data_IF_003010090093
#
_entry.id   IF_003010090093
#
_cell.length_a   1.000
_cell.length_b   1.000
_cell.length_c   1.000
_cell.angle_alpha   90.00
_cell.angle_beta   90.00
_cell.angle_gamma   90.00
#
_symmetry.space_group_name_H-M   'P 1'
#
loop_
_entity.id
_entity.type
_entity.pdbx_description
1 polymer ?
#
# COMPACT_ATOMS: atom_id res chain seq x y z
N UNK A 1 18.16 -7.33 -10.29
CA UNK A 1 16.69 -8.28 -9.95
C UNK A 1 15.62 -6.96 -10.11
N UNK A 2 14.49 -7.13 -10.39
CA UNK A 2 13.35 -6.15 -10.99
C UNK A 2 12.20 -5.91 -9.58
N UNK A 3 12.06 -4.82 -8.78
CA UNK A 3 11.20 -4.66 -7.91
C UNK A 3 10.16 -3.89 -8.07
N UNK A 4 9.30 -4.29 -8.22
CA UNK A 4 7.67 -3.86 -8.54
C UNK A 4 6.99 -3.03 -6.90
N UNK A 5 6.81 -1.95 -7.35
CA UNK A 5 6.01 -1.50 -5.58
C UNK A 5 4.61 -1.09 -6.11
N UNK A 6 3.82 -1.59 -5.52
CA UNK A 6 2.80 -1.31 -5.66
C UNK A 6 2.36 0.22 -4.54
N UNK A 7 1.56 1.29 -5.20
CA UNK A 7 1.56 2.48 -4.86
C UNK A 7 -0.19 3.05 -4.63
N UNK A 8 -0.53 3.98 -3.56
CA UNK A 8 -1.59 4.15 -3.78
C UNK A 8 -1.73 6.07 -3.19
N UNK A 9 -2.21 6.84 -4.21
CA UNK A 9 -2.39 8.26 -3.70
C UNK A 9 -3.76 8.39 -2.82
N UNK A 10 -4.28 8.73 -1.71
CA UNK A 10 -5.07 8.72 -0.96
C UNK A 10 -5.35 10.57 -0.13
N UNK A 11 -6.38 10.74 0.37
CA UNK A 11 -6.50 11.84 1.03
C UNK A 11 -5.55 11.52 2.42
N UNK A 12 -4.93 13.11 2.95
CA UNK A 12 -4.23 12.43 3.63
C UNK A 12 -4.36 12.73 5.14
N UNK A 13 -4.66 11.46 5.69
CA UNK A 13 -4.89 11.23 7.23
C UNK A 13 -4.79 12.23 8.36
N UNK A 14 -3.69 12.61 8.05
CA UNK A 14 -3.38 13.81 9.01
C UNK A 14 -4.26 15.63 8.90
N UNK A 15 -4.96 15.43 7.81
CA UNK A 15 -5.61 16.69 7.16
C UNK A 15 -6.84 16.45 6.86
N UNK A 16 -7.08 15.39 6.55
CA UNK A 16 -8.43 15.66 5.95
C UNK A 16 -9.51 14.34 7.20
N UNK A 17 -10.53 15.11 7.58
CA UNK A 17 -11.41 14.12 8.03
C UNK A 17 -12.31 13.20 6.92
N UNK A 18 -11.77 12.33 6.79
CA UNK A 18 -12.29 11.36 6.17
C UNK A 18 -14.06 11.57 5.65
N UNK A 19 -14.72 12.05 4.80
CA UNK A 19 -15.90 11.98 4.05
C UNK A 19 -16.55 10.91 2.91
N UNK A 20 -17.97 10.38 3.61
CA UNK A 20 -18.31 9.51 2.84
C UNK A 20 -19.28 10.26 1.84
N UNK A 21 -19.15 10.26 0.56
CA UNK A 21 -20.95 10.73 -0.67
C UNK A 21 -21.73 9.87 -0.14
N UNK A 22 -22.66 10.93 0.79
CA UNK A 22 -23.81 10.01 1.29
C UNK A 22 -24.53 8.88 -0.39
N UNK A 23 -24.75 9.53 -1.64
CA UNK A 23 -25.14 8.96 -2.67
C UNK A 23 -24.53 7.72 -2.85
N UNK A 24 -23.21 7.81 -3.29
CA UNK A 24 -22.33 6.83 -3.97
C UNK A 24 -21.28 5.76 -3.05
N UNK A 25 -22.15 6.36 -1.78
CA UNK A 25 -21.28 5.52 -0.75
C UNK A 25 -19.51 5.58 -0.65
N UNK A 26 -19.03 6.36 -1.39
CA UNK A 26 -17.56 6.22 -1.60
C UNK A 26 -16.87 7.23 -0.52
N UNK A 27 -15.46 6.80 -0.76
CA UNK A 27 -14.70 8.23 -0.12
C UNK A 27 -14.41 9.36 -1.17
N UNK A 28 -14.81 10.51 -0.67
CA UNK A 28 -14.58 11.90 -1.47
C UNK A 28 -13.30 12.52 -1.34
N UNK A 29 -13.01 12.39 -2.47
CA UNK A 29 -11.43 12.68 -2.60
C UNK A 29 -11.06 14.13 -3.57
N UNK A 30 -12.18 14.70 -3.78
CA UNK A 30 -12.10 15.92 -4.21
C UNK A 30 -12.29 16.74 -3.53
N UNK A 31 -11.14 17.94 -3.63
CA UNK A 31 -11.16 19.54 -2.79
C UNK A 31 -10.66 18.75 -1.28
N UNK A 32 -9.83 17.73 -1.16
CA UNK A 32 -8.67 17.25 -0.07
C UNK A 32 -7.56 17.51 -0.84
N UNK A 33 -6.69 17.71 0.33
CA UNK A 33 -5.19 17.30 -0.11
C UNK A 33 -4.66 15.85 -0.23
N UNK A 34 -3.88 15.34 -1.03
CA UNK A 34 -4.02 14.13 -1.43
C UNK A 34 -2.64 13.59 -1.26
N UNK A 35 -1.85 12.57 -0.45
CA UNK A 35 -0.68 11.87 -0.59
C UNK A 35 0.03 10.58 -0.88
N UNK A 36 0.84 10.26 -1.13
CA UNK A 36 1.33 9.41 -1.01
C UNK A 36 1.37 8.25 0.26
N UNK A 37 0.76 7.22 0.19
CA UNK A 37 -0.12 6.48 1.12
C UNK A 37 0.88 6.15 2.55
N UNK A 38 1.13 6.52 3.57
CA UNK A 38 2.55 6.51 4.70
C UNK A 38 2.99 4.78 4.48
N UNK A 39 2.22 3.72 4.29
CA UNK A 39 2.40 2.20 4.09
C UNK A 39 3.84 2.59 3.23
N UNK A 40 2.94 2.84 1.95
CA UNK A 40 3.32 2.16 0.47
C UNK A 40 5.27 3.30 0.79
N UNK A 41 5.21 4.38 1.65
CA UNK A 41 6.34 5.03 1.51
C UNK A 41 7.54 4.25 2.68
N UNK A 42 7.09 3.44 3.67
CA UNK A 42 7.54 2.49 4.28
C UNK A 42 8.40 0.81 3.17
N UNK A 43 7.12 0.42 2.00
CA UNK A 43 7.59 -0.48 1.36
C UNK A 43 8.35 0.35 -0.09
N UNK A 44 8.07 1.35 -0.38
CA UNK A 44 9.21 1.68 -1.14
C UNK A 44 10.46 2.08 0.24
N UNK A 45 10.63 2.55 0.68
CA UNK A 45 12.13 2.15 1.42
C UNK A 45 12.30 0.57 1.60
N UNK A 46 11.41 -0.50 1.57
CA UNK A 46 12.38 -1.54 1.98
C UNK A 46 12.73 -2.11 0.23
N UNK A 47 12.05 -1.41 -0.76
CA UNK A 47 12.49 -2.29 -1.70
C UNK A 47 13.47 -1.57 -2.62
N UNK A 48 14.31 -0.33 -2.26
CA UNK A 48 15.21 0.64 -2.20
C UNK A 48 16.22 -0.16 -1.23
N UNK A 49 15.75 -0.18 -0.26
CA UNK A 49 16.98 -0.81 0.98
C UNK A 49 17.16 -2.29 0.16
N UNK A 50 16.40 -2.97 -0.58
CA UNK A 50 17.11 -4.52 -1.01
C UNK A 50 17.91 -4.31 -2.41
N UNK A 51 17.18 -3.42 -2.92
CA UNK A 51 18.15 -3.10 -4.42
C UNK A 51 19.46 -2.84 -4.03
N UNK A 52 19.27 -1.83 -3.00
CA UNK A 52 20.55 -0.93 -2.68
C UNK A 52 21.84 -2.26 -2.29
N UNK A 53 21.39 -3.83 -1.30
CA UNK A 53 22.06 -4.33 -0.93
C UNK A 53 22.54 -5.40 -2.16
N UNK A 54 21.82 -5.43 -3.04
CA UNK A 54 21.36 -7.03 -3.59
C UNK A 54 22.33 -6.36 -5.12
N UNK A 55 22.70 -4.84 -5.63
CA UNK A 55 23.10 -4.18 -6.68
C UNK A 55 22.48 -5.11 -8.47
N UNK A 56 22.49 -4.21 -8.92
CA UNK A 56 22.21 -4.35 -10.48
C UNK A 56 20.63 -4.60 -10.20
N UNK A 57 19.39 -4.19 -9.60
CA UNK A 57 18.23 -3.90 -9.27
C UNK A 57 17.96 -3.15 -9.32
N UNK A 58 16.61 -2.84 -10.27
CA UNK A 58 15.69 -1.68 -10.05
C UNK A 58 14.65 -1.85 -9.80
N UNK A 59 13.93 -0.66 -8.99
CA UNK A 59 12.68 -0.61 -8.07
C UNK A 59 11.85 0.40 -9.03
N UNK A 60 10.35 -0.25 -9.57
CA UNK A 60 9.45 0.08 -10.47
C UNK A 60 7.97 0.41 -9.66
N UNK A 61 7.96 1.95 -9.45
CA UNK A 61 6.27 2.55 -9.04
C UNK A 61 5.24 1.70 -9.66
N UNK A 62 4.27 0.99 -9.45
CA UNK A 62 2.70 1.29 -10.22
C UNK A 62 1.90 1.51 -9.37
N UNK A 63 1.14 1.96 -10.31
CA UNK A 63 -0.39 2.48 -9.45
C UNK A 63 -1.49 2.65 -10.51
N UNK A 64 -2.60 2.29 -9.47
CA UNK A 64 -3.84 2.22 -10.35
C UNK A 64 -4.50 4.08 -9.82
N UNK A 65 -5.09 5.11 -11.17
CA UNK A 65 -5.89 6.01 -10.21
C UNK A 65 -6.26 7.10 -11.11
N UNK A 66 -6.70 8.03 -10.77
CA UNK A 66 -7.00 9.14 -11.56
C UNK A 66 -5.82 9.94 -11.89
N UNK A 67 -5.41 10.88 -12.75
CA UNK A 67 -4.57 11.56 -13.29
C UNK A 67 -3.46 12.26 -12.12
N UNK A 68 -4.54 13.01 -11.30
CA UNK A 68 -4.23 13.35 -10.00
C UNK A 68 -3.00 12.40 -9.11
N UNK A 69 -3.00 11.57 -9.25
CA UNK A 69 -2.10 9.87 -8.63
C UNK A 69 -0.69 10.26 -9.29
N UNK A 70 -0.33 10.61 -9.82
CA UNK A 70 1.28 11.53 -10.52
C UNK A 70 2.10 12.14 -9.60
N UNK A 71 1.39 13.06 -8.59
CA UNK A 71 1.79 13.34 -7.68
C UNK A 71 1.77 12.83 -6.75
N UNK A 72 1.28 11.55 -6.19
CA UNK A 72 2.13 10.52 -5.67
C UNK A 72 3.38 9.62 -6.31
N UNK A 73 3.17 9.22 -7.68
CA UNK A 73 4.19 8.59 -8.55
C UNK A 73 5.67 9.92 -8.48
N UNK A 74 5.64 11.21 -8.14
CA UNK A 74 6.50 11.85 -8.30
C UNK A 74 6.86 12.00 -7.25
N UNK A 75 6.34 11.99 -5.72
CA UNK A 75 6.46 11.44 -4.85
C UNK A 75 7.67 10.12 -4.55
N UNK A 76 7.28 9.19 -5.02
CA UNK A 76 8.07 7.64 -4.92
C UNK A 76 9.13 7.97 -5.71
N UNK A 77 9.26 8.65 -7.14
CA UNK A 77 10.76 8.82 -8.08
C UNK A 77 11.65 9.76 -7.13
N UNK A 78 10.67 11.12 -6.45
CA UNK A 78 12.14 11.69 -5.56
C UNK A 78 12.56 11.31 -4.43
N UNK A 79 11.95 9.87 -4.03
CA UNK A 79 12.45 9.02 -2.95
C UNK A 79 13.63 8.25 -2.66
N UNK A 80 13.83 7.94 -4.30
CA UNK A 80 14.31 7.07 -4.98
C UNK A 80 14.27 6.12 -5.97
N UNK A 81 12.83 5.92 -5.99
CA UNK A 81 12.53 4.58 -7.29
C UNK A 81 12.85 4.72 -8.31
N UNK A 82 13.41 4.26 -9.26
CA UNK A 82 13.75 4.52 -10.83
C UNK A 82 13.45 4.81 -11.96
N UNK A 83 11.82 4.63 -12.02
CA UNK A 83 10.55 4.59 -12.61
C UNK A 83 9.19 4.71 -12.51
N UNK A 84 8.19 5.11 -12.73
CA UNK A 84 7.10 4.71 -12.53
C UNK A 84 6.26 4.93 -13.85
N UNK A 85 5.34 3.96 -13.16
CA UNK A 85 3.94 3.50 -14.43
C UNK A 85 2.18 4.10 -13.71
N UNK A 86 1.59 4.60 -14.42
CA UNK A 86 0.66 4.84 -13.84
C UNK A 86 -0.90 4.13 -14.56
N UNK A 87 -1.45 3.68 -14.28
CA UNK A 87 -2.56 3.27 -15.10
C UNK A 87 -4.02 4.31 -15.04
N UNK A 88 -4.46 5.25 -15.60
CA UNK A 88 -5.39 5.58 -15.50
C UNK A 88 -6.26 5.69 -17.02
N UNK A 89 -7.48 5.51 -16.41
CA UNK A 89 -8.76 5.50 -17.57
C UNK A 89 -9.99 6.03 -16.67
N UNK A 90 -11.14 6.65 -17.11
CA UNK A 90 -12.08 6.99 -16.71
C UNK A 90 -13.17 5.38 -16.24
N UNK A 91 -12.69 4.46 -17.01
CA UNK A 91 -13.62 3.17 -16.92
C UNK A 91 -13.22 2.94 -15.48
N UNK A 92 -12.10 3.11 -15.09
CA UNK A 92 -11.89 2.51 -13.81
C UNK A 92 -11.94 2.96 -12.60
N UNK A 93 -12.91 4.09 -12.81
CA UNK A 93 -14.13 4.39 -11.41
C UNK A 93 -14.69 3.62 -10.95
N UNK A 94 -14.40 3.73 -9.45
CA UNK A 94 -15.56 2.18 -8.80
C UNK A 94 -14.82 1.02 -8.89
N UNK A 95 -13.72 0.13 -9.01
CA UNK A 95 -13.31 -0.54 -8.97
C UNK A 95 -13.07 -1.28 -7.50
N UNK A 96 -13.13 -2.11 -7.57
CA UNK A 96 -13.07 -2.92 -6.23
C UNK A 96 -11.77 -3.81 -6.08
N UNK A 97 -11.90 -4.55 -4.93
CA UNK A 97 -10.65 -4.90 -4.79
C UNK A 97 -10.09 -6.08 -6.05
N UNK A 98 -11.19 -6.86 -6.59
CA UNK A 98 -10.76 -7.92 -7.56
C UNK A 98 -10.14 -7.28 -9.03
N UNK A 99 -11.04 -5.82 -9.48
CA UNK A 99 -11.09 -5.07 -10.85
C UNK A 99 -9.30 -4.22 -10.45
N UNK A 100 -9.25 -3.84 -9.32
CA UNK A 100 -8.14 -2.84 -9.05
C UNK A 100 -6.91 -3.89 -8.90
N UNK A 101 -7.02 -5.30 -8.48
CA UNK A 101 -5.76 -6.24 -8.72
C UNK A 101 -6.03 -6.68 -10.04
N UNK A 102 -7.05 -7.23 -10.53
CA UNK A 102 -6.90 -7.60 -12.08
C UNK A 102 -5.90 -6.50 -12.92
N UNK A 103 -6.11 -5.17 -12.98
CA UNK A 103 -5.50 -3.96 -13.58
C UNK A 103 -4.04 -4.18 -13.10
N UNK A 104 -3.63 -4.00 -12.00
CA UNK A 104 -2.24 -3.86 -11.91
C UNK A 104 -1.52 -5.30 -11.66
N UNK A 105 -2.19 -6.67 -12.12
CA UNK A 105 -1.66 -7.54 -12.06
C UNK A 105 -0.97 -7.93 -13.97
N UNK A 106 -1.96 -7.27 -14.91
CA UNK A 106 -1.85 -6.98 -15.79
C UNK A 106 -0.61 -6.14 -16.70
N UNK A 107 0.08 -5.27 -15.77
CA UNK A 107 0.66 -4.11 -15.88
C UNK A 107 2.12 -4.87 -15.52
N UNK A 108 1.88 -6.05 -14.40
CA UNK A 108 3.25 -6.60 -13.37
C UNK A 108 3.64 -7.86 -14.38
N UNK A 109 2.53 -8.67 -15.13
CA UNK A 109 2.54 -9.33 -15.95
C UNK A 109 3.07 -9.62 -17.51
N UNK A 110 3.20 -8.04 -18.05
CA UNK A 110 3.95 -7.34 -18.72
C UNK A 110 5.13 -7.15 -18.77
N UNK A 111 5.47 -6.74 -17.10
CA UNK A 111 6.56 -6.00 -17.00
C UNK A 111 7.80 -7.45 -16.47
N UNK A 112 7.65 -8.30 -16.35
CA UNK A 112 7.64 -9.58 -15.37
C UNK A 112 8.93 -9.40 -14.26
N UNK A 113 8.13 -8.70 -13.27
CA UNK A 113 8.29 -8.65 -11.94
C UNK A 113 9.58 -9.82 -11.30
N UNK A 114 10.44 -9.44 -10.44
CA UNK A 114 11.41 -10.65 -9.51
C UNK A 114 10.53 -10.48 -8.49
N UNK A 115 10.26 -9.32 -7.33
CA UNK A 115 9.25 -8.95 -6.60
C UNK A 115 8.33 -8.14 -6.86
N UNK A 116 7.30 -8.09 -6.85
CA UNK A 116 6.33 -7.10 -6.27
C UNK A 116 5.74 -7.23 -4.44
N UNK A 117 6.14 -5.66 -4.71
CA UNK A 117 5.91 -4.99 -3.10
C UNK A 117 4.60 -4.62 -2.98
N UNK A 118 3.79 -4.38 -2.10
CA UNK A 118 2.62 -4.20 -1.61
C UNK A 118 3.15 -3.61 -0.28
N UNK A 119 1.88 -2.53 0.33
CA UNK A 119 1.46 -2.85 1.85
C UNK A 119 0.87 -3.44 2.22
N UNK A 120 0.84 -3.81 3.45
CA UNK A 120 -0.51 -4.80 3.83
C UNK A 120 -1.77 -4.78 3.36
N UNK A 121 -1.77 -2.95 3.26
CA UNK A 121 -3.46 -2.45 3.34
C UNK A 121 -3.10 -1.08 2.79
N UNK A 122 -4.14 -0.09 1.97
CA UNK A 122 -3.84 1.06 2.61
C UNK A 122 -4.72 1.94 3.14
N UNK A 123 -4.18 2.72 3.53
CA UNK A 123 -4.58 3.44 4.99
C UNK A 123 -5.83 4.54 4.78
N UNK A 124 -6.29 4.17 3.39
CA UNK A 124 -8.22 4.93 3.33
C UNK A 124 -9.10 3.97 3.29
N UNK A 125 -8.69 2.59 2.63
CA UNK A 125 -9.62 1.86 2.29
C UNK A 125 -9.12 0.28 3.34
N UNK A 126 -8.43 0.12 4.12
CA UNK A 126 -8.53 -1.08 4.95
C UNK A 126 -7.99 -2.85 4.25
N UNK A 127 -8.86 -2.56 2.92
CA UNK A 127 -8.77 -3.48 2.85
C UNK A 127 -8.13 -4.69 2.69
N UNK A 128 -7.13 -4.93 2.50
CA UNK A 128 -5.71 -6.10 2.82
C UNK A 128 -5.85 -7.20 1.92
N UNK A 129 -6.68 -6.95 0.60
CA UNK A 129 -6.81 -8.11 -0.02
C UNK A 129 -6.01 -7.61 -1.69
N UNK A 130 -5.97 -6.87 -2.08
CA UNK A 130 -5.17 -6.37 -3.35
C UNK A 130 -3.79 -7.57 -3.07
N UNK A 131 -3.07 -7.30 -2.80
CA UNK A 131 -2.00 -8.09 -2.73
C UNK A 131 -2.08 -9.50 -2.85
N UNK A 132 -3.31 -10.23 -2.20
CA UNK A 132 -3.43 -11.24 -2.24
C UNK A 132 -4.15 -11.72 -4.04
N UNK A 133 -4.96 -10.75 -4.31
CA UNK A 133 -5.45 -10.38 -5.63
C UNK A 133 -4.70 -10.86 -6.48
N UNK A 134 -3.55 -10.00 -6.74
CA UNK A 134 -2.45 -9.70 -7.21
C UNK A 134 -1.10 -10.84 -7.33
N UNK A 135 -1.69 -11.60 -6.61
CA UNK A 135 -0.57 -12.73 -6.59
C UNK A 135 -1.28 -13.77 -7.01
N UNK A 136 -2.53 -14.43 -7.39
CA UNK A 136 -3.85 -14.84 -7.98
C UNK A 136 -3.54 -14.86 -9.32
N UNK A 137 -3.98 -13.73 -9.69
CA UNK A 137 -3.65 -13.37 -10.95
C UNK A 137 -2.73 -13.72 -11.74
N UNK A 138 -1.44 -13.35 -10.74
CA UNK A 138 0.24 -13.99 -11.39
C UNK A 138 0.30 -15.34 -11.29
N UNK A 139 -0.40 -16.22 -10.49
CA UNK A 139 -0.27 -17.21 -9.90
C UNK A 139 0.88 -17.45 -9.25
N UNK A 140 1.39 -16.35 -8.39
CA UNK A 140 2.82 -16.37 -7.59
C UNK A 140 2.07 -16.19 -6.46
N UNK A 141 3.42 -17.21 -5.79
CA UNK A 141 3.12 -17.22 -4.27
C UNK A 141 3.10 -16.00 -3.47
N UNK A 142 2.99 -15.71 -2.37
CA UNK A 142 2.93 -14.70 -1.38
C UNK A 142 3.38 -14.72 0.07
N UNK A 143 4.22 -13.57 0.12
CA UNK A 143 4.97 -13.62 1.68
C UNK A 143 4.76 -12.42 2.15
N UNK A 144 3.82 -12.69 3.39
CA UNK A 144 2.77 -11.47 3.56
C UNK A 144 3.80 -10.97 5.49
N UNK A 145 3.26 -9.74 5.53
CA UNK A 145 3.16 -8.89 6.68
C UNK A 145 4.89 -9.09 6.88
N UNK A 146 5.96 -8.78 5.68
CA UNK A 146 7.41 -9.01 5.57
C UNK A 146 7.42 -7.92 6.94
N UNK A 147 8.16 -8.21 8.11
CA UNK A 147 9.02 -7.00 8.92
C UNK A 147 10.94 -7.01 8.22
N UNK A 148 10.88 -7.79 7.86
CA UNK A 148 12.16 -7.86 7.24
C UNK A 148 12.41 -8.92 5.35
N UNK A 149 13.04 -8.27 4.62
CA UNK A 149 13.50 -9.08 3.85
C UNK A 149 14.64 -9.23 3.66
N UNK A 150 14.77 -10.55 2.77
CA UNK A 150 16.25 -10.83 2.11
C UNK A 150 16.13 -11.58 0.92
N UNK A 151 17.26 -11.63 0.28
CA UNK A 151 17.25 -12.50 -1.27
C UNK A 151 18.41 -13.34 -1.17
N UNK A 152 18.41 -14.56 -1.70
CA UNK A 152 19.56 -15.64 -1.68
C UNK A 152 19.64 -16.28 -2.72
N UNK A 153 19.98 -16.35 -4.00
CA UNK A 153 19.80 -16.84 -5.24
C UNK A 153 18.39 -16.71 -6.14
N UNK A 154 17.79 -17.70 -6.58
CA UNK A 154 16.32 -17.49 -6.53
C UNK A 154 15.33 -17.54 -5.35
N UNK A 155 15.79 -17.52 -4.36
CA UNK A 155 14.72 -17.40 -3.26
C UNK A 155 14.49 -16.35 -2.25
N UNK A 156 13.40 -15.28 -1.87
CA UNK A 156 13.09 -14.53 -1.09
C UNK A 156 12.58 -15.26 0.36
N UNK A 157 13.45 -14.48 1.27
CA UNK A 157 13.03 -14.84 2.93
C UNK A 157 12.81 -13.65 3.33
N UNK A 158 11.65 -14.09 4.11
CA UNK A 158 11.12 -12.91 4.84
C UNK A 158 10.69 -13.19 6.57
N UNK A 159 11.10 -11.64 7.59
CA UNK A 159 10.47 -11.96 9.17
C UNK A 159 8.97 -11.73 8.82
N UNK A 160 8.36 -12.74 8.73
CA UNK A 160 6.40 -12.02 9.00
C UNK A 160 6.56 -12.32 10.82
N UNK A 161 6.04 -11.16 10.86
CA UNK A 161 4.89 -10.33 12.27
C UNK A 161 3.65 -11.66 12.35
N UNK A 162 3.33 -11.69 13.41
CA UNK A 162 2.52 -12.42 13.74
C UNK A 162 2.03 -12.14 14.64
N UNK A 163 0.56 -12.27 15.76
CA UNK A 163 0.12 -12.22 16.66
C UNK A 163 1.40 -12.66 17.87
N UNK A 164 1.78 -13.36 18.03
CA UNK A 164 2.57 -14.08 19.19
C UNK A 164 3.76 -14.15 18.62
N UNK A 165 4.50 -13.04 18.16
CA UNK A 165 6.21 -13.15 18.09
C UNK A 165 5.99 -13.42 16.13
N UNK A 166 7.38 -13.89 15.92
CA UNK A 166 7.64 -14.00 13.93
C UNK A 166 8.03 -15.15 13.85
N UNK A 167 8.05 -15.47 12.25
CA UNK A 167 8.18 -16.72 11.60
C UNK A 167 9.03 -16.20 10.12
N UNK A 168 10.02 -16.99 10.41
CA UNK A 168 10.78 -17.32 9.21
C UNK A 168 10.08 -17.66 7.65
N UNK A 169 9.80 -17.09 6.78
CA UNK A 169 9.36 -17.82 5.49
C UNK A 169 10.03 -17.79 4.17
N UNK A 170 10.03 -18.53 3.88
CA UNK A 170 10.76 -18.68 2.56
C UNK A 170 9.82 -18.98 0.92
N UNK A 171 9.84 -18.10 0.02
CA UNK A 171 9.52 -18.61 -1.47
C UNK A 171 10.03 -18.31 -2.05
N UNK A 172 10.36 -19.37 -3.55
CA UNK A 172 11.22 -19.02 -4.74
C UNK A 172 10.25 -17.75 -5.42
N UNK A 173 11.67 -17.84 -6.00
CA UNK A 173 10.99 -16.16 -7.29
C UNK A 173 10.73 -16.49 -8.35
N UNK A 174 9.50 -15.91 -9.03
CA UNK A 174 9.39 -14.39 -7.86
C UNK A 174 8.05 -14.58 -7.48
N UNK A 175 8.19 -13.64 -6.70
CA UNK A 175 7.08 -13.88 -5.11
C UNK A 175 6.42 -12.08 -5.25
N UNK A 176 4.99 -12.78 -4.88
CA UNK A 176 4.51 -11.28 -3.88
C UNK A 176 4.76 -11.25 -2.48
N UNK A 177 5.28 -9.85 -2.13
CA UNK A 177 5.31 -9.66 -0.75
C UNK A 177 4.99 -8.21 0.12
N UNK A 178 3.94 -8.69 0.61
CA UNK A 178 3.42 -7.60 1.84
C UNK A 178 4.39 -7.26 2.54
N UNK A 179 4.45 -5.68 2.72
CA UNK A 179 5.01 -4.98 3.83
C UNK A 179 4.99 -4.52 4.98
N UNK A 180 4.85 -4.80 6.06
CA UNK A 180 3.98 -4.33 7.27
C UNK A 180 4.65 -3.35 7.68
N UNK A 181 3.54 -2.44 8.58
CA UNK A 181 3.49 -1.06 8.39
C UNK A 181 4.10 -0.76 10.04
N UNK A 182 5.01 0.35 9.36
CA UNK A 182 6.20 0.68 10.60
C UNK A 182 7.83 -0.01 9.74
N UNK A 183 7.42 -1.47 9.49
CA UNK A 183 8.64 -2.12 9.53
C UNK A 183 10.16 -1.57 9.15
N UNK A 184 9.69 -0.91 7.76
CA UNK A 184 11.28 0.28 7.17
C UNK A 184 11.02 1.77 7.67
N UNK A 185 11.89 1.94 8.14
CA UNK A 185 12.24 3.74 7.96
C UNK A 185 11.75 4.11 6.99
N UNK A 186 10.62 5.03 6.62
CA UNK A 186 10.44 6.04 5.82
C UNK A 186 11.62 6.59 5.05
N UNK A 187 12.36 6.99 3.78
CA UNK A 187 13.25 7.36 3.52
C UNK A 187 12.48 8.56 2.65
N UNK A 188 12.85 10.16 2.92
CA UNK A 188 12.18 11.17 3.16
C UNK A 188 13.35 11.71 1.33
N UNK A 189 12.41 12.38 0.43
CA UNK A 189 13.19 12.70 -0.42
C UNK A 189 14.29 13.99 0.03
N UNK A 190 15.55 13.61 -0.75
CA UNK A 190 16.39 14.71 -0.87
C UNK A 190 15.85 15.86 -1.92
N UNK A 191 16.48 17.39 -1.41
CA UNK A 191 15.85 17.83 -2.93
C UNK A 191 16.78 17.80 -4.51
N UNK A 192 17.94 17.14 -3.88
CA UNK A 192 18.84 16.23 -5.55
C UNK A 192 17.63 15.45 -5.67
N UNK A 193 16.87 14.86 -5.65
CA UNK A 193 15.65 13.36 -5.43
C UNK A 193 14.57 14.08 -5.97
N UNK A 194 14.05 15.35 -5.78
CA UNK A 194 12.82 16.30 -5.97
C UNK A 194 13.13 16.99 -7.29
N UNK A 195 14.57 17.60 -7.31
CA UNK A 195 14.75 18.06 -8.68
C UNK A 195 15.28 16.69 -9.81
N UNK A 196 15.80 15.60 -9.82
CA UNK A 196 15.74 14.66 -10.20
C UNK A 196 14.74 13.92 -10.64
N UNK A 197 13.02 13.82 -9.84
CA UNK A 197 12.63 12.69 -10.46
C UNK A 197 11.76 13.33 -11.12
N UNK A 198 11.74 14.26 -11.92
CA UNK A 198 11.24 14.72 -13.12
C UNK A 198 11.80 14.21 -14.19
N UNK A 199 13.12 14.03 -13.85
CA UNK A 199 13.95 13.24 -15.64
C UNK A 199 13.74 11.90 -15.56
N UNK A 200 13.45 11.43 -14.37
CA UNK A 200 13.39 9.88 -14.16
C UNK A 200 11.57 9.42 -15.53
N UNK A 201 12.26 8.06 -15.60
CA UNK A 201 11.15 7.39 -16.94
C UNK A 201 9.58 7.75 -16.06
N UNK A 202 8.43 8.03 -16.89
CA UNK A 202 7.33 7.76 -16.60
C UNK A 202 5.88 7.41 -17.31
N UNK A 203 5.71 5.92 -17.62
CA UNK A 203 4.45 6.12 -18.29
C UNK A 203 3.21 6.34 -17.37
N UNK A 204 2.63 6.62 -18.25
CA UNK A 204 0.69 6.19 -18.59
C UNK A 204 0.48 5.40 -19.04
N UNK A 205 -0.17 4.47 -18.90
CA UNK A 205 -1.49 3.70 -19.57
C UNK A 205 -2.63 3.88 -19.36
N UNK A 206 -3.16 2.88 -20.42
CA UNK A 206 -4.83 2.91 -20.54
C UNK A 206 -5.55 1.60 -20.19
N UNK A 207 -6.86 1.53 -20.15
CA UNK A 207 -6.85 0.15 -20.33
C UNK A 207 -7.17 -0.72 -21.75
N UNK A 208 -6.65 -0.12 -22.95
CA UNK A 208 -6.41 -0.36 -24.08
C UNK A 208 -5.24 -0.88 -24.18
N UNK A 209 -4.23 -0.44 -23.72
CA UNK A 209 -2.69 -1.04 -23.51
C UNK A 209 -2.64 -2.04 -22.43
N UNK A 210 -3.42 -2.43 -21.92
CA UNK A 210 -3.28 -3.47 -20.81
C UNK A 210 -4.51 -4.95 -21.64
N UNK A 211 -5.17 -4.15 -22.76
CA UNK A 211 -6.23 -5.07 -23.18
C UNK A 211 -7.41 -6.05 -22.09
N UNK A 212 -7.53 -4.82 -21.46
CA UNK A 212 -8.60 -5.13 -19.84
C UNK A 212 -10.16 -4.26 -20.95
N UNK A 213 -10.59 -5.54 -20.80
CA UNK A 213 -11.94 -5.01 -21.19
C UNK A 213 -12.72 -3.90 -20.16
N UNK A 214 -13.31 -3.03 -20.34
CA UNK A 214 -14.08 -2.24 -19.42
C UNK A 214 -15.49 -2.47 -18.62
N UNK A 215 -15.71 -3.25 -19.09
CA UNK A 215 -16.86 -4.18 -18.54
C UNK A 215 -16.44 -5.33 -17.53
N UNK A 216 -15.02 -5.26 -17.17
CA UNK A 216 -14.40 -6.14 -15.94
C UNK A 216 -14.21 -5.48 -14.70
N UNK A 217 -13.58 -4.27 -15.17
CA UNK A 217 -13.42 -3.05 -14.07
C UNK A 217 -14.12 -1.77 -13.74
N UNK A 218 -13.74 -1.15 -12.93
CA UNK A 218 -14.97 -0.38 -12.31
C UNK A 218 -16.12 -0.44 -11.71
N UNK A 219 -17.08 0.74 -11.60
CA UNK A 219 -18.10 -0.14 -11.03
C UNK A 219 -19.00 -0.98 -11.88
N UNK A 220 -19.04 -1.12 -13.26
CA UNK A 220 -19.58 -2.46 -13.69
C UNK A 220 -18.76 -3.35 -13.77
N UNK A 221 -17.80 -4.09 -13.82
CA UNK A 221 -16.67 -4.69 -13.42
C UNK A 221 -16.75 -5.12 -11.88
N UNK A 222 -17.32 -4.46 -10.77
CA UNK A 222 -17.20 -4.47 -9.87
C UNK A 222 -18.16 -5.45 -8.92
N UNK A 223 -17.71 -6.71 -8.00
CA UNK A 223 -18.50 -7.45 -7.45
C UNK A 223 -18.82 -7.60 -6.17
N UNK A 224 -18.55 -6.61 -5.67
CA UNK A 224 -18.62 -5.93 -4.36
C UNK A 224 -19.94 -4.34 -4.35
N UNK A 225 -20.77 -4.26 -3.52
CA UNK A 225 -21.28 -3.35 -3.39
C UNK A 225 -21.45 -2.93 -2.06
N UNK A 226 -21.47 -1.33 -1.96
CA UNK A 226 -21.81 -1.64 0.08
C UNK A 226 -23.33 -1.10 -0.11
N UNK A 227 -23.21 -1.91 0.71
CA UNK A 227 -25.12 -1.98 1.11
C UNK A 227 -26.00 -0.35 2.09
N UNK A 228 -24.88 -0.15 3.04
CA UNK A 228 -25.08 0.73 3.81
C UNK A 228 -23.96 1.21 4.31
N UNK A 229 -23.91 2.57 4.93
CA UNK A 229 -23.10 3.12 5.99
C UNK A 229 -23.51 3.71 7.08
N UNK A 230 -22.67 3.62 8.22
CA UNK A 230 -23.27 4.12 9.08
C UNK A 230 -21.93 5.44 9.91
N UNK A 231 -22.41 6.00 11.16
CA UNK A 231 -21.06 6.74 11.58
C UNK A 231 -20.88 5.74 12.37
N UNK A 232 -19.87 5.43 12.98
CA UNK A 232 -19.15 4.56 14.40
C UNK A 232 -19.23 5.65 15.23
N UNK A 233 -19.95 5.08 16.40
CA UNK A 233 -20.42 5.32 17.59
C UNK A 233 -19.02 6.41 18.29
N UNK A 234 -19.14 7.62 18.51
CA UNK A 234 -18.33 8.29 19.36
C UNK A 234 -17.61 7.44 20.48
N UNK A 235 -16.27 7.31 20.72
CA UNK A 235 -15.91 6.48 21.93
C UNK A 235 -15.66 7.81 22.97
N UNK A 236 -16.73 6.97 24.14
CA UNK A 236 -16.92 7.98 25.53
C UNK A 236 -14.84 8.49 26.05
N UNK A 237 -15.26 9.74 26.16
CA UNK A 237 -14.06 10.31 26.64
C UNK A 237 -13.69 9.00 28.35
N UNK A 238 -12.27 9.06 27.98
CA UNK A 238 -12.00 7.74 28.61
C UNK A 238 -11.38 8.87 30.26
N UNK A 239 -10.87 8.05 31.43
CA UNK A 239 -11.06 8.60 32.91
C UNK A 239 -9.47 9.22 32.13
N UNK A 240 -9.56 10.78 32.84
CA UNK A 240 -8.11 11.44 32.99
C UNK A 240 -7.96 11.37 34.26
N UNK A 241 -6.27 10.83 34.54
CA UNK A 241 -6.09 10.79 35.86
C UNK A 241 -4.64 11.59 36.57
N UNK A 242 -5.26 12.59 37.08
CA UNK A 242 -3.80 13.44 37.56
C UNK A 242 -2.95 13.07 38.42
N UNK A 243 -1.96 12.78 38.14
CA UNK A 243 -1.16 12.09 39.13
C UNK A 243 -0.51 12.36 40.90
N UNK A 244 -0.87 12.30 41.86
CA UNK A 244 -0.88 12.47 42.85
C UNK A 244 0.18 11.73 43.88
N UNK A 245 1.08 10.75 43.19
CA UNK A 245 2.09 10.12 43.45
C UNK A 245 1.54 8.59 43.41
N UNK A 246 0.09 8.16 43.15
CA UNK A 246 -0.43 6.91 43.11
C UNK A 246 -0.86 6.43 42.11
N UNK A 247 -0.49 6.97 40.89
CA UNK A 247 -1.20 6.98 39.46
C UNK A 247 -0.17 5.61 38.76
N UNK A 248 0.43 5.22 39.29
CA UNK A 248 1.08 4.39 38.80
C UNK A 248 0.32 2.58 39.47
N UNK A 249 -0.18 2.67 40.31
CA UNK A 249 -1.32 1.72 41.01
C UNK A 249 -2.46 1.97 40.66
N UNK A 250 -2.97 2.78 40.32
CA UNK A 250 -4.09 3.47 39.78
C UNK A 250 -4.61 2.48 38.37
N UNK A 251 -2.82 2.95 37.43
CA UNK A 251 -2.98 2.07 35.99
C UNK A 251 -2.84 0.52 35.80
N UNK A 252 -2.20 0.07 36.91
CA UNK A 252 -2.10 -1.19 37.27
C UNK A 252 -3.05 -2.22 37.76
N UNK A 253 -4.64 -1.66 38.62
CA UNK A 253 -5.41 -1.87 39.22
C UNK A 253 -6.62 -2.07 38.06
N UNK A 254 -6.67 -1.02 37.06
CA UNK A 254 -6.78 -0.84 35.45
C UNK A 254 -6.31 -1.63 34.76
N UNK A 255 -5.74 -2.07 34.74
CA UNK A 255 -5.26 -3.35 33.74
C UNK A 255 -5.23 -4.30 34.00
N UNK A 256 -5.50 -4.69 35.62
CA UNK A 256 -5.80 -6.26 36.03
C UNK A 256 -7.40 -6.08 35.84
N UNK A 257 -8.01 -5.27 36.17
CA UNK A 257 -10.01 -5.30 35.99
C UNK A 257 -9.97 -5.80 34.83
N UNK A 258 -9.15 -5.57 33.45
CA UNK A 258 -9.24 -5.65 32.45
C UNK A 258 -8.39 -7.16 31.83
N UNK A 259 -7.94 -7.74 32.50
CA UNK A 259 -7.25 -8.85 32.04
C UNK A 259 -6.36 -8.55 31.42
N UNK A 260 -5.58 -7.33 31.33
CA UNK A 260 -4.64 -6.77 30.73
C UNK A 260 -3.14 -7.16 30.91
N UNK A 261 -3.34 -7.55 32.28
CA UNK A 261 -1.98 -7.95 33.29
C UNK A 261 -2.38 -9.53 33.85
#
# INVERSE_FOLDING_TARGET
>A
MKIYVCIKQIPDPNTVVSKLDPNTKRLVRSGVSLVLDPGDESTISAAIKLRDTAGNSEVVAVSMGPTSAQEAMRRALAMGVDRAILVTDPALAGSDVLGTARVLAAVLKNETPDLVFCSTESTDGYTGMVPGGIAEFLNLPQLTFAREINVEGAKAMIKRVTITGYQTVESPMPAVVTIASGSFEAIYPTMKGIMGAKKKPFTQLTLADLDIDPSQVGEAGARERIAAIGQAEARAAGQVIKDDGNSAQVIADFLQRHQLL
#
